data_IF_122927223593
#
_entry.id   IF_122927223593
#
_cell.length_a   1.000
_cell.length_b   1.000
_cell.length_c   1.000
_cell.angle_alpha   90.00
_cell.angle_beta   90.00
_cell.angle_gamma   90.00
#
_symmetry.space_group_name_H-M   'P 1'
#
loop_
_entity.id
_entity.type
_entity.pdbx_description
1 polymer ?
#
# COMPACT_ATOMS: atom_id res chain seq x y z
N UNK A 1 22.70 -25.91 -2.20
CA UNK A 1 21.23 -25.60 -2.25
C UNK A 1 20.63 -25.63 -1.26
N UNK A 2 20.12 -24.41 -0.91
CA UNK A 2 19.68 -24.13 0.44
C UNK A 2 18.16 -24.67 0.17
N UNK A 3 17.73 -25.52 0.93
CA UNK A 3 16.21 -26.56 0.75
C UNK A 3 15.03 -25.59 0.18
N UNK A 4 14.87 -24.65 0.85
CA UNK A 4 13.82 -24.06 -0.56
C UNK A 4 13.50 -23.01 -1.06
N UNK A 5 14.88 -23.19 -2.40
CA UNK A 5 15.32 -22.34 -3.05
C UNK A 5 13.91 -22.63 -4.28
N UNK A 6 13.18 -23.62 -4.76
CA UNK A 6 11.79 -23.79 -4.87
C UNK A 6 10.76 -23.33 -4.44
N UNK A 7 10.34 -22.71 -3.23
CA UNK A 7 9.73 -21.53 -2.68
C UNK A 7 9.54 -20.21 -3.19
N UNK A 8 11.16 -20.16 -3.58
CA UNK A 8 11.02 -18.34 -3.74
C UNK A 8 10.04 -17.86 -4.93
N UNK A 9 9.69 -18.89 -6.30
CA UNK A 9 8.80 -18.26 -7.11
C UNK A 9 7.95 -18.09 -6.83
N UNK A 10 7.08 -18.62 -5.98
CA UNK A 10 5.64 -19.27 -5.64
C UNK A 10 5.51 -18.51 -4.37
N UNK A 11 6.20 -17.94 -3.89
CA UNK A 11 6.19 -16.68 -2.67
C UNK A 11 5.87 -15.28 -3.35
N UNK A 12 6.98 -15.03 -4.47
CA UNK A 12 7.09 -13.95 -5.32
C UNK A 12 5.81 -13.71 -5.66
N UNK A 13 5.35 -15.13 -6.13
CA UNK A 13 4.28 -14.90 -6.97
C UNK A 13 2.59 -14.62 -6.25
N UNK A 14 2.82 -15.07 -5.06
CA UNK A 14 1.66 -14.86 -4.13
C UNK A 14 1.70 -13.52 -3.78
N UNK A 15 2.85 -13.27 -3.28
CA UNK A 15 3.05 -11.56 -3.12
C UNK A 15 2.40 -10.62 -3.85
N UNK A 16 3.07 -10.66 -5.18
CA UNK A 16 2.66 -10.11 -6.07
C UNK A 16 1.02 -10.10 -6.20
N UNK A 17 0.52 -11.20 -6.26
CA UNK A 17 -1.06 -11.15 -6.01
C UNK A 17 -1.66 -10.59 -4.89
N UNK A 18 -0.76 -10.46 -3.86
CA UNK A 18 -1.62 -10.14 -2.73
C UNK A 18 -1.16 -8.63 -2.54
N UNK A 19 -0.46 -7.92 -3.22
CA UNK A 19 -0.36 -6.46 -3.45
C UNK A 19 -1.70 -5.78 -4.48
N UNK A 20 -1.60 -6.56 -5.58
CA UNK A 20 -2.31 -6.20 -6.50
C UNK A 20 -3.78 -6.19 -6.26
N UNK A 21 -3.90 -7.21 -5.31
CA UNK A 21 -5.48 -6.94 -5.04
C UNK A 21 -5.70 -6.13 -3.99
N UNK A 22 -4.87 -5.95 -2.71
CA UNK A 22 -5.11 -5.08 -1.92
C UNK A 22 -5.08 -3.70 -2.74
N UNK A 23 -3.91 -3.35 -3.43
CA UNK A 23 -3.99 -2.18 -4.47
C UNK A 23 -5.69 -1.85 -4.84
N UNK A 24 -6.03 -3.28 -5.88
CA UNK A 24 -7.77 -3.53 -6.59
C UNK A 24 -8.95 -2.62 -5.19
N UNK A 25 -8.92 -3.21 -4.13
CA UNK A 25 -9.40 -2.90 -2.81
C UNK A 25 -9.03 -1.26 -2.40
N UNK A 26 -8.06 -0.82 -2.23
CA UNK A 26 -7.59 0.35 -1.73
C UNK A 26 -8.28 1.33 -2.62
N UNK A 27 -8.20 1.02 -4.48
CA UNK A 27 -9.17 1.94 -5.41
C UNK A 27 -10.75 2.29 -4.97
N UNK A 28 -11.35 0.63 -4.86
CA UNK A 28 -12.59 0.69 -5.08
C UNK A 28 -12.78 1.38 -3.54
N UNK A 29 -12.48 1.49 -2.27
CA UNK A 29 -13.02 1.88 -1.01
C UNK A 29 -12.83 3.32 -0.84
N UNK A 30 -11.73 3.80 -1.45
CA UNK A 30 -11.69 5.48 -1.81
C UNK A 30 -12.64 6.19 -2.87
N UNK A 31 -12.64 5.23 -3.82
CA UNK A 31 -13.60 5.73 -4.94
C UNK A 31 -15.36 5.33 -4.44
N UNK A 32 -15.80 4.83 -3.75
CA UNK A 32 -17.39 4.40 -2.91
C UNK A 32 -17.73 5.23 -1.78
N UNK A 33 -16.38 6.23 -1.27
CA UNK A 33 -16.62 6.87 -0.28
C UNK A 33 -16.04 6.27 1.25
N UNK A 34 -15.69 5.42 0.90
CA UNK A 34 -15.26 4.89 2.46
C UNK A 34 -13.54 5.27 2.49
N UNK A 35 -13.16 6.58 2.43
CA UNK A 35 -12.00 6.82 2.30
C UNK A 35 -10.94 6.45 3.29
N UNK A 36 -11.53 6.48 4.98
CA UNK A 36 -10.28 5.49 5.82
C UNK A 36 -10.57 4.58 5.71
N UNK A 37 -10.91 3.16 4.90
CA UNK A 37 -10.52 2.07 4.39
C UNK A 37 -9.50 2.09 3.73
N UNK A 38 -9.99 2.91 2.58
CA UNK A 38 -9.16 3.02 1.86
C UNK A 38 -7.77 3.33 1.95
N UNK A 39 -7.78 4.63 2.75
CA UNK A 39 -6.02 4.70 3.56
C UNK A 39 -5.52 4.06 4.54
N UNK A 40 -5.99 2.48 4.93
CA UNK A 40 -5.62 1.86 5.62
C UNK A 40 -4.67 0.87 4.91
N UNK A 41 -5.46 0.38 3.72
CA UNK A 41 -5.16 -0.26 2.64
C UNK A 41 -3.84 0.02 1.83
N UNK A 42 -4.11 1.38 1.25
CA UNK A 42 -2.79 1.95 1.12
C UNK A 42 -1.39 2.42 1.71
N UNK A 43 -2.00 2.15 3.14
CA UNK A 43 -0.81 2.21 4.09
C UNK A 43 -0.63 1.00 4.38
N UNK A 44 -0.77 -0.57 4.04
CA UNK A 44 -0.69 -1.55 4.15
C UNK A 44 -0.01 -1.92 2.96
N UNK A 45 0.09 -1.69 1.79
CA UNK A 45 1.13 -1.28 0.44
C UNK A 45 2.28 -0.64 1.06
N UNK A 46 2.23 0.51 1.38
CA UNK A 46 3.48 0.91 2.35
C UNK A 46 4.29 0.10 3.28
N UNK A 47 3.50 -0.49 4.05
CA UNK A 47 4.04 -1.73 5.12
C UNK A 47 5.41 -2.88 3.80
N UNK A 48 4.99 -3.22 3.08
CA UNK A 48 5.34 -4.20 2.36
C UNK A 48 6.40 -3.31 1.25
N UNK A 49 6.11 -2.45 0.69
CA UNK A 49 6.83 -1.50 -0.10
C UNK A 49 6.95 -0.07 0.51
N UNK A 50 7.79 0.43 1.04
CA UNK A 50 8.12 1.97 1.41
C UNK A 50 8.24 2.87 0.24
N UNK A 51 8.48 2.33 -0.75
CA UNK A 51 8.79 3.20 -1.25
C UNK A 51 7.81 3.20 -3.05
N UNK A 52 7.11 2.84 -3.02
CA UNK A 52 5.48 2.30 -3.40
C UNK A 52 4.59 3.62 -3.93
N UNK A 53 5.47 4.16 -4.82
CA UNK A 53 5.03 6.07 -5.11
C UNK A 53 3.59 5.86 -5.22
N UNK A 54 2.76 4.62 -5.59
CA UNK A 54 1.34 4.86 -6.35
C UNK A 54 0.81 4.72 -4.60
N UNK A 55 1.02 4.21 -3.70
CA UNK A 55 0.24 3.86 -2.56
C UNK A 55 0.78 5.48 -1.33
N UNK A 56 2.32 5.37 -1.74
CA UNK A 56 2.01 7.02 -1.04
C UNK A 56 1.64 7.66 -1.42
N UNK A 57 1.42 8.81 -2.92
CA UNK A 57 0.76 9.36 -3.81
C UNK A 57 -1.03 9.53 -2.97
N UNK A 58 -1.33 8.02 -3.15
CA UNK A 58 -2.89 8.15 -2.56
C UNK A 58 -3.01 8.34 -1.07
N UNK A 59 -2.21 7.47 -0.49
CA UNK A 59 -2.27 7.70 1.20
C UNK A 59 -1.74 9.08 1.48
N UNK A 60 -1.16 9.71 0.81
CA UNK A 60 -0.91 11.43 1.08
C UNK A 60 -2.11 12.25 0.82
N UNK A 61 -2.73 11.81 -0.43
CA UNK A 61 -3.87 12.73 -0.74
C UNK A 61 -4.80 12.63 -0.24
N UNK A 62 -5.18 10.80 1.04
CA UNK A 62 -6.75 10.90 1.69
C UNK A 62 -6.51 11.53 3.30
N UNK A 63 -4.85 11.41 3.27
CA UNK A 63 -4.50 12.14 4.62
C UNK A 63 -4.36 13.58 4.63
N UNK A 64 -3.94 13.92 3.72
CA UNK A 64 -4.62 15.70 3.55
C UNK A 64 -5.95 16.10 3.20
N UNK A 65 -7.23 15.11 2.65
CA UNK A 65 -8.59 15.11 2.86
C UNK A 65 -8.56 15.24 4.22
N UNK A 66 -8.19 14.43 5.11
CA UNK A 66 -8.40 14.31 6.53
C UNK A 66 -7.73 14.92 7.41
N UNK A 67 -6.76 15.87 6.69
CA UNK A 67 -6.16 17.21 7.66
C UNK A 67 -5.06 16.54 8.66
N UNK A 68 -4.84 15.68 7.92
CA UNK A 68 -4.03 14.74 8.86
C UNK A 68 -2.23 14.98 8.13
N UNK A 69 -1.99 16.18 7.87
CA UNK A 69 -0.89 16.87 7.76
C UNK A 69 0.69 16.08 7.83
N UNK A 70 1.12 15.79 9.19
CA UNK A 70 1.93 15.49 9.85
C UNK A 70 2.48 14.23 9.34
N UNK A 71 1.25 13.44 9.18
CA UNK A 71 1.38 11.87 8.61
C UNK A 71 1.43 11.18 6.86
N UNK A 72 1.18 12.75 6.51
CA UNK A 72 1.59 12.46 4.98
C UNK A 72 3.13 12.97 4.78
N UNK A 73 3.55 13.92 5.98
CA UNK A 73 4.90 14.35 5.21
C UNK A 73 5.90 13.25 6.08
N UNK A 74 4.89 12.25 7.11
CA UNK A 74 5.92 11.27 7.29
C UNK A 74 6.08 10.06 6.29
N UNK A 75 5.38 9.66 5.52
CA UNK A 75 5.22 9.42 4.12
C UNK A 75 5.80 9.88 3.30
N UNK A 76 5.77 10.89 3.27
CA UNK A 76 7.02 11.62 1.97
C UNK A 76 8.58 11.93 2.15
N UNK A 77 8.95 11.73 3.60
CA UNK A 77 10.01 11.51 4.08
C UNK A 77 10.66 10.49 4.57
N UNK A 78 10.14 9.31 3.62
CA UNK A 78 10.11 8.28 3.69
C UNK A 78 10.72 7.21 2.45
N UNK A 79 10.09 7.83 1.63
CA UNK A 79 10.14 7.60 -0.16
C UNK A 79 11.42 8.44 -0.16
#
# INVERSE_FOLDING_TARGET
MEKDEWLFPKREALHFQYIDTVTRLAFYYTKEGEKATGLDLWQEILRHDPTNEQAAYHAMTLLHDFNRRNEALSIYNKL
#
